data_IF_428092415593
#
_entry.id   IF_428092415593
#
_cell.length_a   1.000
_cell.length_b   1.000
_cell.length_c   1.000
_cell.angle_alpha   90.00
_cell.angle_beta   90.00
_cell.angle_gamma   90.00
#
_symmetry.space_group_name_H-M   'P 1'
#
loop_
_entity.id
_entity.type
_entity.pdbx_description
1 polymer ?
#
# COMPACT_ATOMS: atom_id res chain seq x y z
N UNK A 1 10.69 -6.89 -0.96
CA UNK A 1 10.94 -5.98 -0.54
C UNK A 1 12.52 -5.39 -0.86
N UNK A 2 13.27 -4.79 -1.60
CA UNK A 2 14.65 -4.60 -1.74
C UNK A 2 14.99 -3.48 -1.17
N UNK A 3 16.45 -3.49 -0.45
CA UNK A 3 17.09 -2.67 -0.11
C UNK A 3 18.36 -2.24 -0.39
N UNK A 4 18.45 -1.19 -0.22
CA UNK A 4 20.10 -0.46 -1.76
C UNK A 4 21.15 -0.98 0.02
N UNK A 5 22.11 -1.54 -1.16
CA UNK A 5 23.45 -2.09 -0.67
C UNK A 5 24.39 -1.03 0.25
N UNK A 6 24.40 0.05 -0.65
CA UNK A 6 24.96 1.62 -0.08
C UNK A 6 24.94 1.83 1.46
N UNK A 7 23.40 1.89 0.90
CA UNK A 7 22.86 2.96 2.54
C UNK A 7 21.41 2.34 3.46
N UNK A 8 21.38 1.07 3.16
CA UNK A 8 20.27 0.01 3.57
C UNK A 8 18.76 0.54 3.80
N UNK A 9 18.56 2.01 2.71
CA UNK A 9 17.18 2.71 2.40
C UNK A 9 16.39 1.58 1.58
N UNK A 10 15.24 1.36 1.49
CA UNK A 10 14.06 0.68 0.50
C UNK A 10 14.42 1.54 -0.24
N UNK A 11 14.38 0.60 -1.49
CA UNK A 11 14.70 0.96 -2.57
C UNK A 11 12.96 1.12 -3.36
N UNK A 12 13.26 2.36 -3.88
CA UNK A 12 11.86 2.70 -4.62
C UNK A 12 11.79 2.23 -6.38
N UNK A 13 10.45 1.77 -6.48
CA UNK A 13 10.42 1.35 -7.90
C UNK A 13 9.71 2.69 -8.78
N UNK A 14 10.27 2.76 -9.67
CA UNK A 14 10.16 3.52 -10.83
C UNK A 14 9.18 2.45 -11.98
N UNK A 15 8.04 2.90 -12.53
CA UNK A 15 7.26 2.02 -13.76
C UNK A 15 7.84 2.61 -14.90
N UNK A 16 8.07 1.59 -15.77
CA UNK A 16 8.49 1.44 -17.37
C UNK A 16 7.58 2.74 -17.73
N UNK A 17 8.44 3.39 -18.44
CA UNK A 17 7.74 4.31 -19.40
C UNK A 17 8.05 4.74 -20.92
N UNK A 18 7.47 4.15 -21.99
CA UNK A 18 7.75 4.80 -23.13
C UNK A 18 8.78 3.15 -22.99
N UNK A 19 9.76 4.00 -23.72
CA UNK A 19 10.97 2.74 -24.31
C UNK A 19 11.85 2.47 -22.99
N UNK A 20 11.76 3.10 -21.80
CA UNK A 20 12.29 2.82 -20.47
C UNK A 20 11.54 1.50 -19.93
N UNK A 21 13.10 0.55 -19.25
CA UNK A 21 12.44 -0.28 -18.45
C UNK A 21 12.54 0.20 -17.44
N UNK A 22 11.70 -0.73 -16.08
CA UNK A 22 11.31 -0.19 -14.90
C UNK A 22 12.57 -0.75 -14.23
N UNK A 23 12.98 0.47 -13.27
CA UNK A 23 14.54 0.24 -12.15
C UNK A 23 13.91 0.61 -11.04
N UNK A 24 14.97 0.31 -9.94
CA UNK A 24 14.93 0.12 -8.63
C UNK A 24 15.82 1.73 -7.97
N UNK A 25 15.53 2.30 -7.02
CA UNK A 25 16.36 3.27 -7.32
C UNK A 25 16.33 4.30 -5.93
N UNK A 26 17.49 4.30 -5.62
CA UNK A 26 17.43 5.06 -4.12
C UNK A 26 16.98 6.80 -3.87
N UNK A 27 16.46 6.78 -2.71
CA UNK A 27 16.79 8.24 -2.82
C UNK A 27 17.67 9.20 -1.62
N UNK A 28 18.24 8.12 -1.05
CA UNK A 28 19.76 8.91 -0.40
C UNK A 28 21.01 8.67 -0.88
N UNK A 29 21.20 7.88 -1.99
CA UNK A 29 21.73 7.89 -2.47
C UNK A 29 21.65 7.89 -4.27
N UNK A 30 23.41 7.81 -4.66
CA UNK A 30 22.82 7.65 -6.34
C UNK A 30 23.00 5.87 -7.29
N UNK A 31 22.42 4.92 -6.12
CA UNK A 31 22.18 4.06 -6.57
C UNK A 31 21.01 3.45 -7.43
N UNK A 32 21.28 3.03 -8.78
CA UNK A 32 20.13 2.21 -9.66
C UNK A 32 20.65 1.26 -10.04
N UNK A 33 19.56 0.45 -10.25
CA UNK A 33 19.16 -0.92 -10.28
C UNK A 33 18.08 -1.33 -11.54
N UNK A 34 18.61 -1.70 -12.92
CA UNK A 34 18.00 -1.86 -13.54
C UNK A 34 16.66 -3.56 -13.54
N UNK A 35 15.68 -2.88 -14.13
CA UNK A 35 15.04 -4.88 -13.53
C UNK A 35 15.37 -5.02 -14.80
N UNK A 36 15.78 -6.22 -15.06
CA UNK A 36 15.88 -7.19 -15.60
C UNK A 36 14.85 -8.00 -16.20
N UNK A 37 14.43 -8.38 -17.99
CA UNK A 37 13.14 -8.84 -18.72
C UNK A 37 12.77 -9.55 -18.44
N UNK A 38 13.19 -10.61 -17.23
CA UNK A 38 13.36 -11.97 -17.15
C UNK A 38 12.70 -11.97 -16.11
N UNK A 39 12.59 -11.14 -14.83
CA UNK A 39 11.71 -10.87 -13.42
C UNK A 39 10.34 -10.63 -13.79
N UNK A 40 9.22 -11.38 -14.02
CA UNK A 40 8.26 -11.22 -14.50
C UNK A 40 7.14 -10.66 -12.74
N UNK A 41 7.53 -9.49 -13.01
CA UNK A 41 6.78 -8.75 -11.96
C UNK A 41 5.08 -9.07 -12.40
N UNK A 42 4.48 -10.05 -11.51
CA UNK A 42 2.93 -10.03 -11.60
C UNK A 42 2.32 -9.07 -11.28
N UNK A 43 1.60 -8.14 -12.19
CA UNK A 43 1.18 -7.13 -11.66
C UNK A 43 -0.04 -7.31 -10.68
N UNK A 44 -0.86 -8.67 -10.79
CA UNK A 44 -2.11 -8.97 -10.19
C UNK A 44 -1.34 -10.30 -9.27
N UNK A 45 -1.09 -10.60 -8.46
CA UNK A 45 -1.27 -11.24 -7.69
C UNK A 45 -2.16 -10.84 -6.68
N UNK A 46 -3.16 -12.55 -7.09
CA UNK A 46 -4.99 -12.46 -6.45
C UNK A 46 -4.54 -12.78 -5.05
N UNK A 47 -4.83 -11.55 -4.26
CA UNK A 47 -4.64 -11.29 -2.51
C UNK A 47 -5.59 -12.07 -2.47
N UNK A 48 -5.50 -13.36 -1.47
CA UNK A 48 -6.07 -13.95 -0.74
C UNK A 48 -7.03 -13.57 0.03
N UNK A 49 -7.95 -13.34 0.45
CA UNK A 49 -8.57 -12.99 2.11
C UNK A 49 -8.43 -13.65 2.86
N UNK A 50 -7.61 -13.00 3.44
CA UNK A 50 -7.30 -13.71 5.10
C UNK A 50 -8.68 -13.36 5.59
N UNK A 51 -8.68 -14.18 6.72
CA UNK A 51 -10.37 -14.21 7.81
C UNK A 51 -9.96 -12.88 8.35
N UNK A 52 -10.54 -11.88 8.75
CA UNK A 52 -11.06 -10.93 9.58
C UNK A 52 -11.48 -11.48 10.63
N UNK A 53 -11.03 -11.77 12.13
CA UNK A 53 -11.36 -11.34 13.01
C UNK A 53 -12.07 -10.32 13.45
N UNK A 54 -13.24 -10.43 13.58
CA UNK A 54 -14.06 -8.87 14.02
C UNK A 54 -13.65 -8.15 15.39
N UNK A 55 -13.02 -7.14 14.92
CA UNK A 55 -12.54 -6.15 16.00
C UNK A 55 -12.96 -6.00 17.06
N UNK A 56 -14.82 -5.53 17.44
CA UNK A 56 -16.08 -5.89 18.35
C UNK A 56 -16.60 -6.63 18.18
N UNK A 57 -16.65 -6.99 19.39
CA UNK A 57 -17.41 -8.32 19.99
C UNK A 57 -18.70 -7.55 20.44
N UNK A 58 -19.64 -8.88 20.32
CA UNK A 58 -21.32 -8.12 20.84
C UNK A 58 -21.19 -7.07 22.07
N UNK A 59 -20.26 -7.24 23.20
CA UNK A 59 -20.28 -7.10 24.54
C UNK A 59 -19.65 -5.27 24.42
N UNK A 60 -18.44 -5.37 23.20
CA UNK A 60 -18.60 -3.86 22.61
C UNK A 60 -19.33 -3.09 22.45
N UNK A 61 -20.63 -3.27 22.25
CA UNK A 61 -21.49 -2.90 21.85
C UNK A 61 -22.19 -1.70 23.45
N UNK A 62 -21.94 -2.21 24.52
CA UNK A 62 -22.41 -1.78 25.28
C UNK A 62 -21.46 -0.15 25.87
N UNK A 63 -20.35 -0.10 25.23
CA UNK A 63 -19.20 0.58 25.88
C UNK A 63 -19.31 2.01 24.70
N UNK A 64 -20.39 1.84 23.50
CA UNK A 64 -20.39 2.53 22.06
C UNK A 64 -20.78 3.97 22.86
N UNK A 65 -20.13 4.90 22.00
CA UNK A 65 -20.19 6.30 22.44
C UNK A 65 -21.88 6.21 21.81
N UNK A 66 -22.98 6.47 22.21
CA UNK A 66 -24.24 7.04 21.77
C UNK A 66 -24.42 8.38 21.70
N UNK A 67 -24.36 8.85 20.36
CA UNK A 67 -24.70 9.94 19.65
C UNK A 67 -25.82 10.11 19.63
N UNK A 68 -26.53 11.20 19.86
CA UNK A 68 -28.05 11.24 20.05
C UNK A 68 -27.66 12.48 18.34
N UNK A 69 -28.15 11.64 17.50
CA UNK A 69 -28.39 12.43 16.05
C UNK A 69 -29.23 13.29 15.71
N UNK A 70 -28.91 14.31 16.24
CA UNK A 70 -29.74 15.74 15.26
C UNK A 70 -29.69 15.28 13.66
N UNK A 71 -30.13 14.90 12.87
CA UNK A 71 -30.07 14.86 11.32
C UNK A 71 -30.30 16.24 10.95
N UNK A 72 -28.96 16.85 10.44
CA UNK A 72 -28.90 17.60 9.85
C UNK A 72 -28.43 17.16 8.75
N UNK A 73 -30.02 17.10 7.45
CA UNK A 73 -29.60 16.66 6.27
C UNK A 73 -29.01 17.68 5.92
N UNK A 74 -27.47 17.89 5.83
CA UNK A 74 -26.61 18.43 4.47
C UNK A 74 -27.06 18.17 3.21
N UNK A 75 -27.90 18.55 2.73
CA UNK A 75 -28.13 18.21 1.52
C UNK A 75 -26.83 18.66 0.48
N UNK A 76 -26.49 17.70 -0.53
CA UNK A 76 -25.80 18.02 -1.44
C UNK A 76 -26.47 18.27 -2.70
N UNK A 77 -27.15 19.28 -2.97
CA UNK A 77 -26.78 19.79 -4.24
C UNK A 77 -25.74 19.89 -5.45
#
# INVERSE_FOLDING_TARGET
MEFCPTCGTLLRYELPHMDRLGRFFCLTCEYVCQIDSKVKIKRKQHLAKKALDPIFSEDDKKNWPTTEGVFSSVLCD
#
